data_IF_017894978197
#
_entry.id   IF_017894978197
#
_cell.length_a   1.000
_cell.length_b   1.000
_cell.length_c   1.000
_cell.angle_alpha   90.00
_cell.angle_beta   90.00
_cell.angle_gamma   90.00
#
_symmetry.space_group_name_H-M   'P 1'
#
loop_
_entity.id
_entity.type
_entity.pdbx_description
1 polymer ?
#
# COMPACT_ATOMS: atom_id res chain seq x y z
N UNK A 1 -27.77 31.44 48.69
CA UNK A 1 -27.91 30.80 47.27
C UNK A 1 -26.93 29.66 46.93
N UNK A 2 -27.45 28.58 46.09
CA UNK A 2 -26.72 27.55 45.28
C UNK A 2 -26.35 27.75 44.01
N UNK A 3 -25.35 27.07 43.19
CA UNK A 3 -25.25 26.78 41.64
C UNK A 3 -25.83 25.76 41.47
N UNK A 4 -26.53 25.60 40.05
CA UNK A 4 -27.00 24.76 39.74
C UNK A 4 -25.96 23.79 39.46
N UNK A 5 -26.57 22.24 39.92
CA UNK A 5 -25.96 20.95 39.96
C UNK A 5 -24.72 20.97 38.41
N UNK A 6 -23.43 20.77 38.48
CA UNK A 6 -22.84 20.85 37.64
C UNK A 6 -23.19 19.65 36.57
N UNK A 7 -23.57 20.04 35.77
CA UNK A 7 -24.48 18.83 34.49
C UNK A 7 -22.98 18.07 33.58
N UNK A 8 -23.07 16.70 34.21
CA UNK A 8 -22.17 15.33 33.88
C UNK A 8 -22.75 15.52 32.53
N UNK A 9 -21.05 15.33 31.87
CA UNK A 9 -20.81 14.81 30.18
C UNK A 9 -19.89 13.83 30.63
N UNK A 10 -20.19 12.84 30.14
CA UNK A 10 -19.62 11.27 30.94
C UNK A 10 -19.16 10.97 32.11
N UNK A 11 -19.50 9.99 32.96
CA UNK A 11 -20.04 9.04 34.18
C UNK A 11 -18.50 9.56 35.31
N UNK A 12 -18.76 10.35 35.56
CA UNK A 12 -19.08 10.10 37.07
C UNK A 12 -18.33 11.30 37.90
N UNK A 13 -19.03 12.56 38.45
CA UNK A 13 -19.03 13.29 39.12
C UNK A 13 -20.24 13.72 40.02
N UNK A 14 -20.38 12.91 41.16
CA UNK A 14 -21.75 12.76 42.02
C UNK A 14 -21.16 14.06 43.02
N UNK A 15 -21.51 15.16 43.09
CA UNK A 15 -22.01 16.05 44.36
C UNK A 15 -23.01 15.85 44.76
N UNK A 16 -22.74 15.36 46.26
CA UNK A 16 -24.04 14.54 46.72
C UNK A 16 -24.47 16.12 47.45
N UNK A 17 -24.35 17.27 47.54
CA UNK A 17 -24.26 18.38 48.44
C UNK A 17 -24.53 19.67 47.33
N UNK A 18 -25.53 20.46 47.23
CA UNK A 18 -25.10 21.61 46.53
C UNK A 18 -24.44 22.92 46.90
N UNK A 19 -23.60 23.25 45.98
CA UNK A 19 -22.79 23.58 46.14
C UNK A 19 -22.97 25.39 46.34
N UNK A 20 -22.36 25.77 47.60
CA UNK A 20 -22.60 27.03 47.78
C UNK A 20 -21.51 28.37 47.18
N UNK A 21 -22.33 29.41 47.44
CA UNK A 21 -21.90 30.61 46.77
C UNK A 21 -20.35 31.10 47.61
N UNK A 22 -19.17 31.24 45.94
CA UNK A 22 -17.80 31.30 46.69
C UNK A 22 -17.44 30.00 46.68
N UNK A 23 -17.74 28.81 46.68
CA UNK A 23 -16.85 27.47 46.47
C UNK A 23 -16.51 26.82 45.61
N UNK A 24 -15.08 26.28 45.14
CA UNK A 24 -14.75 26.26 44.18
C UNK A 24 -14.38 24.60 44.12
N UNK A 25 -14.54 24.22 42.75
CA UNK A 25 -15.19 22.61 42.70
C UNK A 25 -14.15 22.52 42.06
N UNK A 26 -13.35 21.06 42.00
CA UNK A 26 -11.95 20.84 41.35
C UNK A 26 -12.26 19.67 40.25
N UNK A 27 -12.51 19.17 39.08
CA UNK A 27 -12.91 18.16 38.33
C UNK A 27 -11.68 17.25 37.69
N UNK A 28 -11.80 15.93 38.28
CA UNK A 28 -10.71 14.93 38.56
C UNK A 28 -10.71 13.97 36.53
N UNK A 29 -9.99 13.84 35.70
CA UNK A 29 -10.19 12.81 35.12
C UNK A 29 -10.00 11.13 35.80
N UNK A 30 -10.57 10.60 34.89
CA UNK A 30 -10.64 8.61 35.67
C UNK A 30 -9.50 8.25 34.42
N UNK A 31 -9.04 7.12 34.61
CA UNK A 31 -8.72 5.81 33.50
C UNK A 31 -8.54 5.58 32.21
N UNK A 32 -10.32 5.90 32.07
CA UNK A 32 -10.59 6.11 30.82
C UNK A 32 -10.40 7.26 29.70
N UNK A 33 -10.63 8.44 30.62
CA UNK A 33 -10.85 9.76 29.77
C UNK A 33 -9.78 11.13 30.19
N UNK A 34 -9.75 12.31 28.92
CA UNK A 34 -8.71 13.33 29.86
C UNK A 34 -9.69 14.05 29.86
N UNK A 35 -9.29 14.81 30.87
CA UNK A 35 -10.53 16.39 30.76
C UNK A 35 -9.86 17.55 29.83
N UNK A 36 -10.71 17.65 28.80
CA UNK A 36 -10.32 18.89 28.02
C UNK A 36 -10.99 20.26 28.19
N UNK A 37 -10.82 21.21 28.80
CA UNK A 37 -10.80 22.28 29.18
C UNK A 37 -10.02 22.57 30.82
N UNK A 38 -11.07 23.77 31.69
CA UNK A 38 -10.85 23.98 32.75
C UNK A 38 -11.11 22.99 33.89
N UNK A 39 -10.13 22.57 35.03
CA UNK A 39 -10.32 21.52 35.69
C UNK A 39 -10.91 22.17 37.19
N UNK A 40 -11.57 23.41 37.33
CA UNK A 40 -11.97 23.73 38.10
C UNK A 40 -12.69 24.73 37.73
N UNK A 41 -13.88 25.28 38.32
CA UNK A 41 -15.20 25.94 38.78
C UNK A 41 -15.22 26.93 40.44
N UNK A 42 -15.61 28.11 40.22
CA UNK A 42 -16.32 28.73 41.65
C UNK A 42 -17.51 29.01 41.30
N UNK A 43 -18.61 28.88 42.16
CA UNK A 43 -20.01 29.62 41.99
C UNK A 43 -19.68 31.04 42.01
N UNK A 44 -20.47 31.99 41.91
CA UNK A 44 -20.47 33.34 42.15
C UNK A 44 -21.62 33.65 42.53
N UNK A 45 -21.16 35.22 43.11
CA UNK A 45 -21.98 35.49 43.40
C UNK A 45 -23.64 35.77 43.19
N UNK A 46 -23.83 35.43 41.22
CA UNK A 46 -24.59 35.66 41.07
C UNK A 46 -25.30 34.19 40.39
N UNK A 47 -25.10 33.28 40.74
CA UNK A 47 -25.09 31.90 41.27
C UNK A 47 -24.99 31.39 39.65
N UNK A 48 -24.06 31.86 38.81
CA UNK A 48 -23.36 31.37 37.74
C UNK A 48 -21.74 30.67 38.06
N UNK A 49 -21.15 29.82 36.96
CA UNK A 49 -20.17 29.47 37.17
C UNK A 49 -19.00 30.44 36.91
N UNK A 50 -17.68 30.39 37.21
CA UNK A 50 -16.78 31.43 36.42
C UNK A 50 -16.19 30.17 34.90
N UNK A 51 -16.25 29.27 34.81
CA UNK A 51 -15.47 28.41 33.74
C UNK A 51 -16.71 27.64 33.14
N UNK A 52 -16.35 26.93 31.86
CA UNK A 52 -17.43 25.72 31.40
C UNK A 52 -16.71 24.73 32.11
N UNK A 53 -17.47 23.72 32.60
CA UNK A 53 -17.27 22.39 32.43
C UNK A 53 -16.46 21.58 31.66
N UNK A 54 -14.89 20.82 31.96
CA UNK A 54 -14.73 20.09 30.95
C UNK A 54 -14.67 18.94 30.76
N UNK A 55 -14.52 18.53 29.33
CA UNK A 55 -15.15 17.27 28.73
C UNK A 55 -14.28 16.84 28.87
N UNK A 56 -14.86 15.23 29.48
CA UNK A 56 -13.85 13.75 29.48
C UNK A 56 -14.09 13.05 27.64
N UNK A 57 -12.45 13.47 27.64
CA UNK A 57 -12.21 12.59 25.89
C UNK A 57 -11.56 11.70 26.10
N UNK A 58 -12.35 10.56 25.62
CA UNK A 58 -11.24 9.35 25.43
C UNK A 58 -10.33 9.06 25.26
N UNK A 59 -9.55 8.17 25.95
CA UNK A 59 -7.90 8.29 25.94
C UNK A 59 -7.83 7.46 24.79
N UNK A 60 -8.62 6.89 23.96
CA UNK A 60 -8.29 5.62 22.89
C UNK A 60 -8.89 6.91 21.64
N UNK A 61 -7.84 6.44 20.39
CA UNK A 61 -7.70 7.58 19.52
C UNK A 61 -8.64 7.39 18.30
N UNK A 62 -9.38 5.55 18.16
CA UNK A 62 -9.82 5.20 17.33
C UNK A 62 -9.94 4.58 16.23
N UNK A 63 -10.34 4.46 15.35
CA UNK A 63 -9.87 4.09 13.91
C UNK A 63 -8.99 4.70 13.35
N UNK A 64 -7.66 5.01 12.80
CA UNK A 64 -7.08 5.98 12.03
C UNK A 64 -7.80 5.60 10.65
N UNK A 65 -7.06 7.18 9.58
CA UNK A 65 -7.59 7.21 8.67
C UNK A 65 -6.68 6.60 7.63
N UNK A 66 -7.46 5.35 6.47
CA UNK A 66 -6.51 4.99 6.04
C UNK A 66 -6.42 5.32 4.90
N UNK A 67 -5.08 5.61 4.18
CA UNK A 67 -4.12 6.09 2.99
C UNK A 67 -5.13 5.92 1.70
N UNK A 68 -5.33 6.50 0.70
CA UNK A 68 -5.48 6.02 -0.44
C UNK A 68 -4.85 5.02 -1.16
N UNK A 69 -5.00 4.21 -1.71
CA UNK A 69 -4.16 2.59 -2.06
C UNK A 69 -3.38 2.43 -1.34
N UNK A 70 -3.87 2.18 0.17
CA UNK A 70 -2.86 1.90 1.24
C UNK A 70 -3.96 1.14 2.37
N UNK A 71 -3.10 0.40 3.24
CA UNK A 71 -4.40 -0.04 4.70
C UNK A 71 -3.30 0.23 5.58
N UNK A 72 -3.59 -0.59 6.93
CA UNK A 72 -2.48 -0.76 7.46
C UNK A 72 -3.02 -1.41 8.69
N UNK A 73 -1.88 -2.09 9.63
CA UNK A 73 -2.22 -3.15 10.02
C UNK A 73 -2.00 -2.87 11.76
N UNK A 74 -3.14 -3.27 12.51
CA UNK A 74 -3.65 -2.88 13.67
C UNK A 74 -4.91 -3.13 14.41
N UNK A 75 -5.30 -3.31 15.44
CA UNK A 75 -6.59 -4.12 15.64
C UNK A 75 -7.26 -3.52 17.19
N UNK A 76 -6.11 -2.93 17.91
CA UNK A 76 -6.74 -2.14 19.37
C UNK A 76 -6.68 -0.80 19.27
N UNK A 77 -7.26 0.25 18.99
CA UNK A 77 -6.87 1.59 18.86
C UNK A 77 -6.47 2.52 19.97
N UNK A 78 -6.07 2.10 21.10
CA UNK A 78 -6.23 2.65 22.69
C UNK A 78 -4.89 3.29 22.80
N UNK A 79 -4.93 3.97 23.79
CA UNK A 79 -3.60 4.78 24.00
C UNK A 79 -2.71 3.59 24.43
N UNK A 80 -1.62 4.01 24.03
CA UNK A 80 -0.27 3.20 23.74
C UNK A 80 0.04 2.24 22.71
N UNK A 81 -1.39 1.82 21.93
CA UNK A 81 -1.39 1.15 21.19
C UNK A 81 -0.49 1.71 19.28
N UNK A 82 0.25 0.88 18.92
CA UNK A 82 0.72 1.21 17.36
C UNK A 82 0.32 0.54 16.05
N UNK A 83 0.02 1.23 15.49
CA UNK A 83 -0.46 0.69 13.65
C UNK A 83 0.91 0.81 13.46
N UNK A 84 0.78 0.45 12.18
CA UNK A 84 1.84 0.73 11.00
C UNK A 84 0.72 0.34 9.44
N UNK A 85 1.73 1.55 8.81
CA UNK A 85 0.73 1.38 6.89
C UNK A 85 2.06 0.93 5.93
N UNK A 86 0.98 0.20 5.01
CA UNK A 86 1.13 0.01 3.89
C UNK A 86 0.72 0.78 2.89
N UNK A 87 1.86 0.63 1.81
CA UNK A 87 1.05 1.16 0.61
C UNK A 87 0.69 -0.54 -0.50
N UNK A 88 -0.55 -0.48 -1.19
CA UNK A 88 -0.64 -1.32 -2.57
C UNK A 88 0.49 -1.59 -3.31
N UNK A 89 0.04 -2.78 -4.05
CA UNK A 89 1.52 -2.60 -5.34
C UNK A 89 1.11 -1.69 -6.15
N UNK A 90 2.66 -1.12 -6.38
CA UNK A 90 3.28 0.29 -7.46
C UNK A 90 2.59 1.09 -6.41
N UNK A 91 2.58 1.64 -5.42
CA UNK A 91 2.55 2.20 -4.90
C UNK A 91 3.53 2.84 -3.42
N UNK A 92 4.33 3.53 -3.06
CA UNK A 92 5.08 4.07 -2.23
C UNK A 92 4.99 5.22 -1.49
N UNK A 93 5.52 4.68 0.11
CA UNK A 93 5.09 5.17 1.32
C UNK A 93 5.24 6.48 0.86
N UNK A 94 5.07 7.64 1.35
CA UNK A 94 5.18 8.95 2.01
C UNK A 94 5.48 9.63 3.31
N UNK A 95 6.09 9.27 3.87
CA UNK A 95 5.50 10.10 5.15
C UNK A 95 5.89 9.32 6.37
N UNK A 96 5.37 9.27 7.43
CA UNK A 96 5.46 8.60 8.69
C UNK A 96 4.68 6.87 8.63
N UNK A 97 5.37 5.77 8.45
CA UNK A 97 4.93 4.47 8.63
C UNK A 97 3.97 4.00 9.90
N UNK A 98 4.62 4.62 10.74
CA UNK A 98 4.14 3.91 12.54
C UNK A 98 3.50 5.15 12.80
N UNK A 99 2.56 4.73 13.22
CA UNK A 99 1.67 5.96 14.25
C UNK A 99 1.46 5.51 15.63
N UNK A 100 1.50 5.74 16.99
CA UNK A 100 1.41 5.23 18.11
C UNK A 100 -0.06 6.25 18.31
N UNK A 101 -1.14 5.53 18.87
CA UNK A 101 -1.76 6.65 20.21
C UNK A 101 -1.39 6.67 21.25
N UNK A 102 -1.70 8.29 21.75
CA UNK A 102 -0.87 8.73 23.04
C UNK A 102 -2.49 9.88 23.60
N UNK A 103 -3.10 9.53 24.35
CA UNK A 103 -3.91 10.04 25.23
C UNK A 103 -5.37 10.97 23.98
N UNK A 104 -5.89 10.26 22.98
CA UNK A 104 -6.66 10.67 22.13
C UNK A 104 -6.04 11.18 21.43
N UNK A 105 -5.03 11.16 20.87
CA UNK A 105 -4.78 11.52 19.55
C UNK A 105 -3.60 10.95 18.91
N UNK A 106 -3.37 10.39 17.86
CA UNK A 106 -2.54 9.95 16.44
C UNK A 106 -1.21 10.73 17.03
N UNK A 107 -0.08 10.04 17.05
CA UNK A 107 1.18 10.89 16.90
C UNK A 107 1.86 11.39 15.77
N UNK A 108 0.89 11.11 14.58
CA UNK A 108 1.30 11.79 13.25
C UNK A 108 0.12 11.73 12.25
N UNK A 109 0.27 12.32 11.43
CA UNK A 109 -1.11 12.38 10.00
C UNK A 109 -0.78 10.91 9.02
N UNK A 110 -2.00 10.37 8.51
CA UNK A 110 -1.67 9.30 7.53
C UNK A 110 -0.56 9.80 6.58
N UNK A 111 0.16 8.57 5.90
CA UNK A 111 0.97 8.47 5.23
C UNK A 111 0.37 8.51 3.80
N UNK A 112 1.39 9.10 2.68
CA UNK A 112 0.24 9.66 1.43
C UNK A 112 0.89 7.78 0.57
N UNK A 113 0.25 7.36 0.14
CA UNK A 113 1.12 6.57 -1.11
C UNK A 113 0.75 6.62 -2.78
N UNK A 114 1.67 7.14 -3.17
CA UNK A 114 2.13 7.91 -4.09
C UNK A 114 2.63 6.45 -5.55
N UNK A 115 2.10 6.79 -6.70
CA UNK A 115 2.38 5.57 -7.90
C UNK A 115 3.61 5.79 -7.84
N UNK A 116 4.03 4.93 -7.71
CA UNK A 116 5.75 4.60 -8.06
C UNK A 116 5.50 4.50 -9.62
N UNK A 117 6.21 5.66 -10.14
CA UNK A 117 6.93 6.30 -11.47
C UNK A 117 8.09 4.87 -12.06
N UNK A 118 8.12 3.92 -12.24
CA UNK A 118 8.82 3.40 -12.82
C UNK A 118 7.97 2.32 -13.33
N UNK A 119 8.07 3.01 -14.91
CA UNK A 119 8.05 2.37 -16.06
C UNK A 119 8.58 1.48 -16.07
N UNK A 120 8.18 -0.18 -16.84
CA UNK A 120 8.66 -1.21 -16.59
C UNK A 120 10.63 -0.97 -16.97
N UNK A 121 11.15 -1.22 -16.15
CA UNK A 121 12.46 -1.18 -16.78
C UNK A 121 12.67 -2.10 -17.99
N UNK A 122 13.75 -1.69 -18.78
CA UNK A 122 13.53 -2.17 -20.47
C UNK A 122 14.72 -3.72 -20.53
N UNK A 123 14.73 -3.71 -19.45
CA UNK A 123 15.02 -5.22 -19.31
C UNK A 123 14.01 -6.39 -19.03
N UNK A 124 12.69 -6.26 -18.93
CA UNK A 124 11.61 -7.28 -18.88
C UNK A 124 11.27 -7.21 -20.29
N UNK A 125 11.36 -6.03 -20.95
CA UNK A 125 11.08 -6.33 -22.41
C UNK A 125 11.97 -6.64 -23.41
N UNK A 126 13.44 -6.92 -22.75
CA UNK A 126 14.48 -7.96 -23.19
C UNK A 126 14.27 -8.88 -22.99
N UNK A 127 13.96 -9.47 -22.16
CA UNK A 127 13.72 -11.12 -21.63
C UNK A 127 12.95 -11.47 -22.75
N UNK A 128 11.61 -11.06 -22.36
CA UNK A 128 10.74 -11.69 -23.90
C UNK A 128 11.36 -11.34 -24.79
N UNK A 129 11.52 -10.73 -25.50
CA UNK A 129 12.19 -10.69 -27.01
C UNK A 129 13.27 -11.95 -27.06
N UNK A 130 14.25 -11.92 -26.08
CA UNK A 130 15.43 -12.69 -26.03
C UNK A 130 14.62 -14.63 -26.27
N UNK A 131 13.76 -14.44 -25.17
CA UNK A 131 12.64 -15.72 -25.12
C UNK A 131 12.29 -15.83 -26.97
N UNK A 132 11.50 -14.98 -27.70
CA UNK A 132 11.24 -15.01 -28.48
C UNK A 132 12.46 -15.54 -29.53
N UNK A 133 13.60 -14.97 -29.96
CA UNK A 133 14.34 -15.23 -30.12
C UNK A 133 14.74 -16.48 -30.29
N UNK A 134 14.83 -17.19 -28.79
CA UNK A 134 15.51 -18.62 -28.30
C UNK A 134 14.42 -19.58 -29.34
N UNK A 135 13.00 -19.01 -29.05
CA UNK A 135 12.32 -20.09 -29.75
C UNK A 135 12.52 -20.04 -31.73
N UNK A 136 12.49 -18.81 -32.08
CA UNK A 136 13.06 -18.86 -33.61
C UNK A 136 13.75 -19.88 -33.85
N UNK A 137 14.93 -19.76 -33.25
CA UNK A 137 16.01 -20.31 -32.97
C UNK A 137 16.13 -22.13 -32.97
N UNK A 138 15.17 -22.31 -31.96
CA UNK A 138 14.73 -23.78 -32.01
C UNK A 138 13.96 -24.63 -33.02
N UNK A 139 13.06 -23.87 -33.65
CA UNK A 139 12.68 -24.15 -34.48
C UNK A 139 13.29 -24.22 -35.70
N UNK A 140 14.02 -23.39 -36.35
CA UNK A 140 15.06 -23.08 -37.36
C UNK A 140 16.27 -24.32 -37.17
N UNK A 141 16.44 -25.13 -36.00
CA UNK A 141 17.28 -25.90 -35.53
C UNK A 141 16.83 -27.43 -36.13
N UNK A 142 15.37 -27.10 -35.78
CA UNK A 142 14.56 -28.71 -35.95
C UNK A 142 14.25 -28.75 -37.51
N UNK A 143 14.37 -27.43 -38.23
CA UNK A 143 13.92 -27.69 -39.99
C UNK A 143 15.50 -28.29 -40.28
N UNK A 144 15.98 -27.88 -40.01
CA UNK A 144 17.72 -28.11 -40.43
C UNK A 144 18.08 -29.66 -40.21
N UNK A 145 17.74 -29.96 -38.80
CA UNK A 145 17.44 -31.56 -38.73
C UNK A 145 16.96 -32.20 -39.62
N UNK A 146 15.73 -32.02 -39.56
CA UNK A 146 14.77 -32.49 -40.58
C UNK A 146 15.25 -32.63 -42.02
N UNK A 147 16.34 -31.42 -42.53
CA UNK A 147 16.44 -31.57 -43.72
C UNK A 147 17.53 -32.30 -43.69
N UNK A 148 18.60 -32.19 -43.16
CA UNK A 148 19.62 -33.22 -43.21
C UNK A 148 19.12 -34.96 -42.94
N UNK A 149 18.08 -35.34 -42.10
CA UNK A 149 17.45 -36.85 -42.25
C UNK A 149 17.15 -36.79 -43.52
N UNK A 150 16.42 -35.93 -44.24
CA UNK A 150 15.75 -36.28 -45.37
C UNK A 150 16.93 -36.44 -46.42
N UNK A 151 18.23 -35.69 -46.06
CA UNK A 151 18.54 -36.10 -47.43
C UNK A 151 20.23 -37.27 -47.38
N UNK A 152 19.92 -37.68 -45.45
CA UNK A 152 20.52 -38.76 -45.42
C UNK A 152 19.78 -39.69 -46.05
N UNK A 153 18.19 -39.77 -45.68
CA UNK A 153 17.32 -40.55 -46.44
C UNK A 153 17.33 -41.55 -47.94
N UNK A 154 18.10 -39.78 -48.45
CA UNK A 154 17.73 -39.56 -49.92
C UNK A 154 19.01 -40.37 -50.10
N UNK A 155 19.05 -41.22 -50.66
CA UNK A 155 21.13 -41.55 -51.17
C UNK A 155 21.40 -40.92 -52.14
N UNK A 156 21.39 -39.24 -51.61
CA UNK A 156 21.91 -38.02 -52.44
C UNK A 156 23.03 -37.62 -51.85
N UNK A 157 24.14 -38.03 -52.36
CA UNK A 157 25.35 -37.19 -52.06
C UNK A 157 26.16 -35.91 -52.82
N UNK A 158 26.55 -35.51 -52.20
CA UNK A 158 27.49 -33.87 -52.94
C UNK A 158 27.48 -34.47 -54.38
N UNK A 159 28.23 -35.36 -54.46
CA UNK A 159 28.29 -36.48 -55.86
C UNK A 159 27.64 -36.51 -56.83
N UNK A 160 26.20 -37.11 -56.32
CA UNK A 160 25.68 -37.22 -57.11
C UNK A 160 24.85 -36.16 -57.47
N UNK A 161 24.69 -35.41 -56.89
CA UNK A 161 24.17 -33.52 -57.62
C UNK A 161 24.35 -32.67 -58.06
N UNK A 162 26.26 -32.75 -57.96
CA UNK A 162 27.41 -32.83 -58.96
C UNK A 162 26.76 -33.45 -60.36
N UNK A 163 26.41 -34.68 -60.08
CA UNK A 163 26.59 -35.27 -61.68
C UNK A 163 25.08 -35.02 -62.38
N UNK A 164 24.37 -34.50 -61.69
CA UNK A 164 23.05 -34.53 -61.93
C UNK A 164 22.84 -33.08 -62.15
N UNK A 165 23.67 -32.20 -61.87
CA UNK A 165 23.87 -30.86 -62.22
C UNK A 165 24.84 -30.56 -63.57
N UNK A 166 25.83 -31.45 -63.59
CA UNK A 166 26.90 -31.39 -64.71
C UNK A 166 25.79 -31.92 -66.01
N UNK A 167 24.98 -33.12 -65.88
CA UNK A 167 24.54 -33.81 -67.31
C UNK A 167 22.88 -32.84 -67.35
N UNK A 168 22.44 -31.85 -66.55
CA UNK A 168 21.33 -31.12 -66.89
C UNK A 168 22.52 -29.92 -68.02
N UNK A 169 23.28 -28.96 -67.56
CA UNK A 169 23.94 -27.94 -68.30
C UNK A 169 24.78 -28.73 -69.70
N UNK A 170 25.09 -30.01 -69.59
CA UNK A 170 25.33 -30.58 -70.60
C UNK A 170 24.09 -30.89 -72.20
N UNK A 171 22.86 -30.82 -71.39
CA UNK A 171 21.35 -30.92 -72.53
C UNK A 171 21.23 -29.25 -72.51
N UNK A 172 21.56 -28.81 -71.43
CA UNK A 172 20.76 -26.93 -72.17
C UNK A 172 22.28 -26.49 -72.94
N UNK A 173 23.63 -26.99 -72.91
CA UNK A 173 24.42 -26.75 -73.90
C UNK A 173 24.20 -27.38 -74.92
N UNK A 174 23.13 -28.23 -74.90
CA UNK A 174 23.60 -28.88 -76.49
C UNK A 174 21.98 -28.53 -77.19
N UNK A 175 20.66 -28.29 -76.38
CA UNK A 175 19.78 -27.07 -76.86
C UNK A 175 20.64 -25.95 -77.35
N UNK A 176 21.39 -25.40 -76.97
CA UNK A 176 22.03 -24.06 -77.27
C UNK A 176 22.88 -24.00 -78.42
N UNK A 177 23.43 -25.32 -78.71
CA UNK A 177 24.12 -25.35 -80.46
C UNK A 177 22.78 -24.84 -81.38
N UNK A 178 23.40 -24.10 -82.15
CA UNK A 178 21.98 -23.91 -83.33
C UNK A 178 22.11 -24.75 -84.55
#
# INVERSE_FOLDING_TARGET
>A
GHCPDPLLVTDEFSSLEPVNVNDTIMFKGNEHCILKGSSWSQCRENHTWVTHFPVCKSRDCGPPETPTHGYFEGRDFKSGSTITYYCEARYRLVGTQHQQCIDGEWTSTPPICELIQEAPKPAELELEKAFLAFQESKELCKAIEKFTQRLKKSDLTMEKVKYFLERKKAKLKAKMLP
#
